data_IF_519503288970
#
_entry.id   IF_519503288970
#
_cell.length_a   1.000
_cell.length_b   1.000
_cell.length_c   1.000
_cell.angle_alpha   90.00
_cell.angle_beta   90.00
_cell.angle_gamma   90.00
#
_symmetry.space_group_name_H-M   'P 1'
#
loop_
_entity.id
_entity.type
_entity.pdbx_description
1 polymer ?
#
# COMPACT_ATOMS: atom_id res chain seq x y z
N UNK A 1 -22.85 -19.15 5.11
CA UNK A 1 -21.29 -18.29 5.92
C UNK A 1 -21.78 -16.91 5.44
N UNK A 2 -21.87 -15.71 6.01
CA UNK A 2 -21.59 -14.83 5.10
C UNK A 2 -20.59 -14.49 4.12
N UNK A 3 -20.87 -14.10 2.63
CA UNK A 3 -19.80 -13.70 1.91
C UNK A 3 -18.51 -12.56 2.50
N UNK A 4 -17.38 -12.83 2.19
CA UNK A 4 -16.03 -12.08 2.87
C UNK A 4 -15.39 -12.12 1.59
N UNK A 5 -15.05 -10.83 1.39
CA UNK A 5 -14.32 -10.45 0.71
C UNK A 5 -12.45 -9.75 1.39
N UNK A 6 -11.51 -10.26 1.02
CA UNK A 6 -9.89 -9.72 1.33
C UNK A 6 -9.57 -7.68 0.51
N UNK A 7 -9.69 -7.57 1.70
CA UNK A 7 -9.95 -5.53 1.63
C UNK A 7 -8.19 -5.19 2.08
N UNK A 8 -8.16 -4.44 1.51
CA UNK A 8 -7.22 -3.19 2.05
C UNK A 8 -7.50 -1.96 1.55
N UNK A 9 -6.99 -0.73 2.20
CA UNK A 9 -7.13 0.44 1.76
C UNK A 9 -5.81 1.15 1.13
N UNK A 10 -5.64 1.52 0.36
CA UNK A 10 -4.72 2.11 -0.87
C UNK A 10 -4.49 3.78 -1.27
N UNK A 11 -3.59 3.89 -1.11
CA UNK A 11 -3.61 5.25 -2.36
C UNK A 11 -2.69 4.51 -3.70
N UNK A 12 -3.87 4.58 -4.62
CA UNK A 12 -3.21 4.72 -6.42
C UNK A 12 -2.05 5.01 -6.77
N UNK A 13 -1.34 4.48 -7.63
CA UNK A 13 0.07 5.21 -8.26
C UNK A 13 -0.62 5.56 -9.45
N UNK A 14 -0.10 7.28 -9.98
CA UNK A 14 -0.84 7.82 -11.02
C UNK A 14 0.22 6.97 -12.14
N UNK A 15 -0.63 6.85 -13.67
CA UNK A 15 0.10 6.23 -14.62
C UNK A 15 1.25 6.48 -14.97
N UNK A 16 1.56 7.78 -14.97
CA UNK A 16 3.11 7.86 -15.07
C UNK A 16 3.76 7.38 -14.29
N UNK A 17 4.14 7.58 -13.22
CA UNK A 17 4.95 6.78 -12.27
C UNK A 17 4.74 5.33 -12.40
N UNK A 18 3.49 4.66 -12.27
CA UNK A 18 2.75 2.99 -13.01
C UNK A 18 3.69 2.45 -14.32
N UNK A 19 3.93 3.58 -15.27
CA UNK A 19 4.96 3.18 -16.26
C UNK A 19 6.55 2.64 -16.28
N UNK A 20 7.22 4.44 -15.34
CA UNK A 20 8.49 4.28 -14.65
C UNK A 20 8.52 3.14 -13.62
N UNK A 21 8.07 2.62 -13.18
CA UNK A 21 8.12 1.47 -12.28
C UNK A 21 8.17 0.29 -13.09
N UNK A 22 7.34 0.05 -13.86
CA UNK A 22 7.52 -1.29 -14.82
C UNK A 22 8.73 -1.23 -15.44
N UNK A 23 9.16 -0.24 -16.02
CA UNK A 23 10.26 0.01 -17.04
C UNK A 23 11.57 -0.60 -16.09
N UNK A 24 11.51 0.38 -14.50
CA UNK A 24 12.22 -0.32 -13.61
C UNK A 24 12.21 -1.71 -13.32
N UNK A 25 11.29 -2.35 -13.44
CA UNK A 25 10.99 -3.84 -13.10
C UNK A 25 11.99 -4.81 -14.36
N UNK A 26 11.63 -4.05 -15.47
CA UNK A 26 12.28 -5.10 -16.41
C UNK A 26 13.61 -4.76 -16.45
N UNK A 27 14.79 -4.08 -15.91
CA UNK A 27 15.80 -3.66 -15.65
C UNK A 27 16.19 -4.49 -14.44
N UNK A 28 15.38 -4.40 -13.86
CA UNK A 28 15.84 -5.41 -12.61
C UNK A 28 16.08 -7.42 -12.62
N UNK A 29 14.98 -7.50 -13.40
CA UNK A 29 14.49 -8.72 -14.00
C UNK A 29 14.72 -9.78 -13.47
N UNK A 30 16.49 -9.58 -14.63
CA UNK A 30 17.19 -10.45 -15.11
C UNK A 30 17.94 -10.65 -13.90
N UNK A 31 18.37 -9.99 -12.83
CA UNK A 31 19.12 -10.02 -11.57
C UNK A 31 18.21 -10.78 -10.33
N UNK A 32 16.96 -10.95 -10.17
CA UNK A 32 15.79 -12.16 -9.32
C UNK A 32 15.05 -12.78 -10.42
N UNK A 33 15.66 -13.64 -10.79
CA UNK A 33 14.83 -14.55 -12.01
C UNK A 33 13.56 -14.76 -10.90
N UNK A 34 13.57 -15.38 -9.97
CA UNK A 34 12.41 -16.00 -9.46
C UNK A 34 11.57 -14.82 -9.03
N UNK A 35 11.88 -13.98 -8.99
CA UNK A 35 10.90 -12.68 -7.86
C UNK A 35 8.93 -12.95 -9.21
N UNK A 36 7.82 -12.93 -8.66
CA UNK A 36 6.73 -12.63 -8.73
C UNK A 36 6.93 -11.09 -8.86
N UNK A 37 7.13 -10.54 -9.97
CA UNK A 37 6.62 -8.98 -10.16
C UNK A 37 5.45 -8.78 -10.21
N UNK A 38 5.05 -7.94 -9.74
CA UNK A 38 3.77 -6.63 -9.03
C UNK A 38 3.18 -5.70 -10.77
N UNK A 39 2.06 -6.61 -11.67
CA UNK A 39 1.71 -5.97 -12.32
C UNK A 39 1.45 -4.16 -12.56
N UNK A 40 2.00 -3.01 -13.57
CA UNK A 40 1.53 -2.01 -13.41
C UNK A 40 0.50 -1.78 -12.86
N UNK A 41 -1.17 -2.35 -12.81
CA UNK A 41 -2.06 -1.78 -12.53
C UNK A 41 -2.67 -2.13 -10.89
N UNK A 42 -1.89 -3.09 -10.21
CA UNK A 42 -1.86 -3.20 -8.92
C UNK A 42 -0.60 -2.42 -8.32
N UNK A 43 0.11 -1.39 -8.75
CA UNK A 43 1.05 -0.21 -7.97
C UNK A 43 0.16 0.33 -7.02
N UNK A 44 0.36 0.06 -5.85
CA UNK A 44 -0.14 1.45 -4.59
C UNK A 44 0.48 1.62 -3.43
N UNK A 45 0.40 2.32 -2.50
CA UNK A 45 1.23 2.37 -1.13
C UNK A 45 -0.43 1.97 -0.46
N UNK A 46 -0.20 1.14 0.54
CA UNK A 46 -0.98 0.13 1.48
C UNK A 46 -1.04 1.55 2.78
N UNK A 47 -2.45 1.74 3.19
CA UNK A 47 -2.49 2.58 4.29
C UNK A 47 -3.34 1.87 5.22
N UNK A 48 -4.25 0.64 4.81
CA UNK A 48 -4.33 -0.64 5.99
C UNK A 48 -4.70 -1.51 5.36
N UNK A 49 -4.56 -3.11 5.79
CA UNK A 49 -4.54 -4.14 5.45
C UNK A 49 -5.83 -4.94 6.64
N UNK A 50 -7.36 -4.94 6.57
CA UNK A 50 -8.19 -5.52 6.90
C UNK A 50 -8.29 -6.79 6.58
N UNK A 51 -8.09 -8.10 6.25
CA UNK A 51 -7.95 -9.35 5.61
C UNK A 51 -9.16 -9.81 5.48
N UNK A 52 -10.20 -10.38 5.57
CA UNK A 52 -11.35 -10.76 5.63
C UNK A 52 -12.66 -10.03 6.07
N UNK A 53 -13.20 -9.15 5.14
CA UNK A 53 -14.29 -8.15 5.23
C UNK A 53 -15.47 -8.65 5.27
N UNK A 54 -16.63 -8.84 6.04
CA UNK A 54 -17.84 -9.07 5.87
C UNK A 54 -18.44 -8.10 4.48
N UNK A 55 -18.91 -8.80 3.36
CA UNK A 55 -19.08 -8.02 2.05
C UNK A 55 -20.42 -6.91 2.73
N UNK A 56 -21.31 -7.40 3.95
CA UNK A 56 -22.20 -6.02 4.01
C UNK A 56 -21.62 -5.07 4.97
N UNK A 57 -20.37 -4.66 5.07
CA UNK A 57 -19.87 -3.96 5.69
C UNK A 57 -19.01 -2.75 5.05
N UNK A 58 -18.95 -3.32 3.77
CA UNK A 58 -18.13 -3.06 2.77
C UNK A 58 -18.30 -1.49 2.63
N UNK A 59 -19.77 -1.18 2.54
CA UNK A 59 -19.95 0.23 1.61
C UNK A 59 -20.17 1.10 2.97
N UNK A 60 -20.32 0.81 4.30
CA UNK A 60 -19.75 1.26 5.70
C UNK A 60 -18.34 1.51 5.49
N UNK A 61 -18.03 0.66 5.62
CA UNK A 61 -16.38 0.87 5.66
C UNK A 61 -15.74 1.59 4.63
N UNK A 62 -16.38 1.70 3.45
CA UNK A 62 -15.98 2.66 2.52
C UNK A 62 -16.52 4.55 2.82
N UNK A 63 -17.80 4.53 3.02
CA UNK A 63 -18.01 5.86 4.09
C UNK A 63 -17.56 6.08 4.92
N UNK A 64 -16.77 5.39 5.83
CA UNK A 64 -16.01 5.88 7.44
C UNK A 64 -14.40 6.21 6.86
N UNK A 65 -14.20 5.35 5.49
CA UNK A 65 -12.71 5.93 4.97
C UNK A 65 -12.99 7.01 4.23
N UNK A 66 -13.80 7.33 3.76
CA UNK A 66 -14.37 8.51 2.79
C UNK A 66 -14.46 9.84 3.78
N UNK A 67 -15.03 9.58 4.96
CA UNK A 67 -15.09 10.90 5.74
C UNK A 67 -14.03 11.32 6.65
N UNK A 68 -13.21 10.29 7.17
CA UNK A 68 -11.93 10.51 7.63
C UNK A 68 -10.44 10.85 6.88
N UNK A 69 -10.76 11.06 5.44
CA UNK A 69 -10.36 11.30 4.42
C UNK A 69 -10.52 12.50 4.10
N UNK A 70 -11.42 13.23 4.38
CA UNK A 70 -12.49 14.21 3.63
C UNK A 70 -11.73 15.38 3.95
N UNK A 71 -11.37 15.56 5.30
CA UNK A 71 -10.21 16.95 5.86
C UNK A 71 -8.72 16.95 4.96
N UNK A 72 -8.21 16.22 4.78
CA UNK A 72 -7.13 16.26 3.71
C UNK A 72 -7.08 17.01 2.66
N UNK A 73 -6.28 17.68 2.77
CA UNK A 73 -5.54 18.45 1.31
C UNK A 73 -4.82 17.52 0.64
N UNK A 74 -5.15 17.54 -0.74
CA UNK A 74 -3.76 17.04 -1.59
C UNK A 74 -2.36 17.49 -0.99
N UNK A 75 -1.49 16.16 -1.18
CA UNK A 75 0.28 16.52 -1.31
C UNK A 75 1.21 15.98 -1.93
N UNK A 76 2.39 16.83 -2.06
CA UNK A 76 3.22 15.78 -3.73
C UNK A 76 4.16 14.98 -2.29
N UNK A 77 4.38 13.92 -2.92
CA UNK A 77 5.39 13.03 -2.57
C UNK A 77 6.62 11.95 -3.72
N UNK A 78 7.52 11.89 -3.72
CA UNK A 78 8.18 11.30 -4.56
C UNK A 78 8.42 9.63 -4.36
N UNK A 79 8.37 9.10 -5.21
CA UNK A 79 9.30 7.71 -5.27
C UNK A 79 10.70 7.64 -5.14
N UNK A 80 11.32 7.45 -3.99
CA UNK A 80 12.83 7.67 -3.87
C UNK A 80 13.45 6.36 -3.26
N UNK A 81 14.44 6.04 -4.01
CA UNK A 81 15.01 4.50 -2.75
C UNK A 81 14.48 3.08 -3.06
N UNK A 82 15.22 1.85 -3.47
CA UNK A 82 14.98 0.44 -3.10
C UNK A 82 15.40 0.14 -2.07
N UNK A 83 14.30 -0.88 -1.77
CA UNK A 83 14.73 -1.63 -0.37
C UNK A 83 14.15 -3.27 -0.36
N UNK A 84 14.00 -3.73 0.65
CA UNK A 84 13.82 -5.18 1.01
C UNK A 84 12.53 -5.48 2.22
N UNK A 85 12.18 -6.19 2.34
CA UNK A 85 11.72 -7.32 3.81
C UNK A 85 11.83 -8.29 3.70
N UNK A 86 11.85 -9.43 4.85
CA UNK A 86 12.12 -8.21 6.22
C UNK A 86 13.31 -7.72 6.20
N UNK A 87 14.60 -8.18 5.50
CA UNK A 87 15.93 -7.69 5.23
C UNK A 87 16.48 -8.43 4.05
N UNK A 88 17.61 -7.28 3.54
CA UNK A 88 18.10 -7.73 2.29
C UNK A 88 18.68 -9.01 1.81
N UNK A 89 19.21 -9.53 3.09
CA UNK A 89 19.44 -10.79 2.59
C UNK A 89 18.66 -12.20 2.90
N UNK A 90 17.80 -12.10 2.81
CA UNK A 90 16.60 -13.12 2.68
C UNK A 90 15.35 -12.71 2.15
N UNK A 91 15.44 -11.57 1.19
CA UNK A 91 13.93 -10.68 0.98
C UNK A 91 12.74 -11.68 0.49
N UNK A 92 11.34 -11.40 0.64
CA UNK A 92 10.22 -11.48 0.80
C UNK A 92 9.64 -10.71 -0.45
N UNK A 93 10.06 -9.45 -0.34
CA UNK A 93 9.28 -8.94 -1.32
C UNK A 93 9.98 -7.62 -1.74
N UNK A 94 10.88 -6.93 -3.04
CA UNK A 94 11.14 -5.42 -2.77
C UNK A 94 10.23 -4.21 -3.29
N UNK A 95 10.27 -3.22 -3.16
CA UNK A 95 10.04 -2.05 -2.80
C UNK A 95 10.10 -0.97 -3.33
N UNK A 96 10.10 0.42 -3.94
CA UNK A 96 10.33 1.32 -3.98
C UNK A 96 9.89 2.33 -2.52
N UNK A 97 10.37 3.02 -2.46
CA UNK A 97 10.35 3.82 -0.89
C UNK A 97 9.56 5.27 -1.27
N UNK A 98 9.22 6.12 -0.64
CA UNK A 98 8.51 7.14 -0.37
C UNK A 98 9.39 8.15 0.36
N UNK A 99 9.69 9.26 -0.85
CA UNK A 99 10.03 10.83 -0.06
C UNK A 99 9.88 12.07 -0.34
N UNK A 100 9.93 12.86 0.12
CA UNK A 100 9.15 14.38 0.25
C UNK A 100 9.12 14.84 1.84
N UNK A 101 8.70 16.58 1.96
CA UNK A 101 8.31 17.27 2.82
C UNK A 101 6.89 16.76 3.51
N UNK A 102 6.02 16.20 2.81
CA UNK A 102 5.17 15.76 2.96
C UNK A 102 4.58 14.28 3.68
N UNK A 103 5.86 13.48 3.88
CA UNK A 103 5.47 12.18 4.64
C UNK A 103 4.73 12.38 6.06
N UNK A 104 5.22 13.44 6.56
CA UNK A 104 4.23 12.93 7.98
C UNK A 104 2.48 13.23 8.29
N UNK A 105 2.55 14.03 6.65
CA UNK A 105 1.04 14.33 6.34
C UNK A 105 0.91 12.52 5.76
N UNK A 106 1.12 12.14 5.44
CA UNK A 106 0.98 10.32 5.07
C UNK A 106 0.61 9.79 5.96
N UNK A 107 1.69 9.66 6.79
CA UNK A 107 1.18 9.11 8.44
C UNK A 107 0.15 9.26 8.79
N UNK A 108 -0.13 10.76 8.95
CA UNK A 108 -1.54 11.30 9.44
C UNK A 108 -2.86 10.53 8.51
N UNK A 109 -2.54 10.52 7.32
CA UNK A 109 -3.83 9.83 6.19
C UNK A 109 -3.69 8.48 7.03
N UNK A 110 -2.51 7.63 7.28
CA UNK A 110 -2.67 6.21 7.17
C UNK A 110 -3.41 6.14 8.59
N UNK A 111 -2.78 6.82 9.69
CA UNK A 111 -3.96 6.96 11.54
C UNK A 111 -5.10 7.23 11.09
N UNK A 112 -4.97 8.47 10.20
CA UNK A 112 -6.90 8.81 10.46
C UNK A 112 -7.35 7.16 9.81
N UNK A 113 -7.28 7.26 8.30
CA UNK A 113 -7.66 5.69 7.88
C UNK A 113 -8.15 4.57 8.77
N UNK A 114 -6.70 4.13 9.33
CA UNK A 114 -6.79 2.84 10.52
C UNK A 114 -7.92 2.99 11.75
N UNK A 115 -7.97 4.31 12.39
CA UNK A 115 -9.29 5.01 13.23
C UNK A 115 -10.06 4.66 12.59
N UNK A 116 -10.55 4.64 11.48
CA UNK A 116 -11.88 4.68 11.00
C UNK A 116 -12.55 3.47 10.80
N UNK A 117 -11.11 2.35 10.17
CA UNK A 117 -11.65 1.01 10.08
C UNK A 117 -11.78 0.60 11.13
N UNK A 118 -10.85 0.52 12.38
CA UNK A 118 -11.47 0.45 13.68
C UNK A 118 -12.66 1.11 13.84
N UNK A 119 -13.27 1.96 13.99
CA UNK A 119 -14.30 2.38 14.52
C UNK A 119 -15.70 1.22 13.60
N UNK A 120 -15.12 0.71 12.60
CA UNK A 120 -16.20 -0.22 12.18
C UNK A 120 -16.00 -1.58 12.39
N UNK A 121 -15.28 -1.86 13.30
CA UNK A 121 -15.28 -3.37 14.22
C UNK A 121 -13.98 -3.96 13.74
N UNK A 122 -13.00 -3.35 12.61
CA UNK A 122 -11.93 -4.21 11.95
C UNK A 122 -10.95 -3.81 12.79
N UNK A 123 -9.60 -4.70 12.75
CA UNK A 123 -8.78 -4.12 13.45
C UNK A 123 -7.82 -3.21 12.72
N UNK A 124 -7.04 -2.36 13.52
CA UNK A 124 -6.51 -1.38 13.01
C UNK A 124 -5.12 -1.89 12.88
N UNK A 125 -4.77 -0.81 11.74
CA UNK A 125 -3.33 -1.28 10.71
C UNK A 125 -2.08 -0.88 12.09
N UNK A 126 -1.35 -1.65 11.53
CA UNK A 126 0.27 -1.79 13.00
C UNK A 126 0.98 -0.41 12.58
N UNK A 127 1.11 0.38 13.90
CA UNK A 127 1.99 1.53 13.94
C UNK A 127 3.00 1.67 13.52
N UNK A 128 3.72 0.39 12.69
CA UNK A 128 4.99 0.49 11.98
C UNK A 128 4.42 0.72 10.13
N UNK A 129 4.30 1.41 10.38
CA UNK A 129 3.73 1.77 9.07
C UNK A 129 5.27 2.72 7.89
N UNK A 130 5.73 1.98 6.97
CA UNK A 130 6.75 2.33 6.26
C UNK A 130 6.03 2.23 5.06
N UNK A 131 6.05 3.51 4.40
CA UNK A 131 5.37 4.21 2.95
C UNK A 131 5.93 3.03 1.75
N UNK A 132 5.41 2.14 1.36
CA UNK A 132 5.85 2.27 -0.22
C UNK A 132 5.05 1.63 -1.12
N UNK A 133 5.96 1.34 -2.73
CA UNK A 133 5.39 0.60 -3.63
C UNK A 133 5.81 -0.57 -3.45
N UNK A 134 5.22 -1.73 -3.56
CA UNK A 134 6.02 -3.40 -3.78
C UNK A 134 6.01 -3.72 -5.28
N UNK A 135 7.19 -3.86 -5.44
CA UNK A 135 7.36 -4.02 -6.93
C UNK A 135 7.39 -5.86 -7.60
N UNK A 136 7.88 -6.30 -6.32
CA UNK A 136 8.01 -7.75 -6.47
C UNK A 136 7.93 -8.57 -4.92
N UNK A 137 7.36 -9.69 -5.06
CA UNK A 137 7.61 -11.07 -3.90
C UNK A 137 8.37 -11.76 -4.52
N UNK A 138 9.36 -12.81 -3.48
CA UNK A 138 10.05 -13.87 -3.82
C UNK A 138 9.18 -14.48 -3.52
N UNK A 139 9.17 -15.62 -3.80
CA UNK A 139 8.82 -16.96 -3.38
C UNK A 139 9.62 -17.88 -2.83
N UNK A 140 9.77 -17.94 -1.40
CA UNK A 140 10.60 -18.45 -0.75
C UNK A 140 10.42 -20.18 -0.73
#
# INVERSE_FOLDING_TARGET
MPSTTRTFVAIEIPSALSEALARLQTQLGPEVPDARWIGRGNFHVTLAFLGDVNDRDLDRLGRAVGEAVAPFEPFALRLEGLGAFPEPGRPRSFWAGLAGEALDRLKELQRAVSQAVASVGYPPSDDRFSPHVTLARIKT
#
